data_IF_079390468253
#
_entry.id   IF_079390468253
#
_cell.length_a   1.000
_cell.length_b   1.000
_cell.length_c   1.000
_cell.angle_alpha   90.00
_cell.angle_beta   90.00
_cell.angle_gamma   90.00
#
_symmetry.space_group_name_H-M   'P 1'
#
loop_
_entity.id
_entity.type
_entity.pdbx_description
1 polymer ?
#
# COMPACT_ATOMS: atom_id res chain seq x y z
N UNK A 1 -11.82 22.36 5.78
CA UNK A 1 -11.01 20.62 5.86
C UNK A 1 -10.99 20.02 4.85
N UNK A 2 -9.83 19.64 4.59
CA UNK A 2 -9.00 19.07 3.70
C UNK A 2 -9.51 17.59 3.48
N UNK A 3 -10.28 17.05 2.68
CA UNK A 3 -10.45 15.63 2.24
C UNK A 3 -9.87 15.15 1.43
N UNK A 4 -8.94 13.72 3.31
CA UNK A 4 -7.80 13.07 2.57
C UNK A 4 -8.33 11.97 1.22
N UNK A 5 -9.40 11.85 1.66
CA UNK A 5 -10.11 10.69 0.31
C UNK A 5 -9.86 11.46 -0.99
N UNK A 6 -10.04 12.74 -1.37
CA UNK A 6 -9.92 13.42 -2.46
C UNK A 6 -8.60 14.16 -2.71
N UNK A 7 -7.83 14.47 -1.67
CA UNK A 7 -6.32 14.85 -2.00
C UNK A 7 -5.80 14.44 -1.13
N UNK A 8 -5.24 13.38 -1.53
CA UNK A 8 -4.20 12.86 -0.39
C UNK A 8 -2.97 13.46 -0.52
N UNK A 9 -2.56 13.87 0.88
CA UNK A 9 -1.31 14.85 1.29
C UNK A 9 -0.40 13.85 1.17
N UNK A 10 0.84 14.60 0.72
CA UNK A 10 2.13 14.50 0.74
C UNK A 10 2.86 14.96 2.24
N UNK A 11 4.20 13.69 2.49
CA UNK A 11 4.98 14.59 3.79
C UNK A 11 6.44 13.95 3.11
N UNK A 12 7.53 14.92 3.53
CA UNK A 12 8.76 14.47 3.28
C UNK A 12 9.75 15.21 4.09
N UNK A 13 10.65 14.39 4.64
CA UNK A 13 11.97 14.80 5.34
C UNK A 13 13.34 14.27 4.59
N UNK A 14 14.59 14.40 5.54
CA UNK A 14 15.16 14.07 5.28
C UNK A 14 15.76 12.11 4.73
N UNK A 15 14.95 11.46 5.57
CA UNK A 15 14.43 10.18 5.51
C UNK A 15 13.42 9.53 5.11
N UNK A 16 12.18 10.20 5.24
CA UNK A 16 11.14 9.55 4.71
C UNK A 16 10.39 10.73 3.76
N UNK A 17 9.66 9.73 2.50
CA UNK A 17 8.80 10.06 1.45
C UNK A 17 6.82 9.64 1.76
N UNK A 18 6.46 10.23 2.33
CA UNK A 18 4.78 9.69 2.43
C UNK A 18 3.77 10.42 1.27
N UNK A 19 3.63 9.37 0.24
CA UNK A 19 2.76 10.16 -0.89
C UNK A 19 1.75 8.98 -1.10
N UNK A 20 0.46 9.50 -1.99
CA UNK A 20 -0.11 8.34 -3.06
C UNK A 20 0.41 7.38 -3.14
N UNK A 21 -0.28 5.74 -3.53
CA UNK A 21 0.37 5.11 -4.26
C UNK A 21 0.16 5.38 -5.59
N UNK A 22 1.51 5.08 -6.20
CA UNK A 22 1.36 4.75 -7.78
C UNK A 22 1.18 3.16 -8.13
N UNK A 23 1.78 2.76 -9.57
CA UNK A 23 1.53 1.86 -9.95
C UNK A 23 3.23 1.80 -10.76
N UNK A 24 3.84 2.42 -10.22
CA UNK A 24 5.19 2.62 -10.43
C UNK A 24 5.78 1.57 -9.22
N UNK A 25 5.53 1.80 -7.77
CA UNK A 25 6.05 1.61 -6.60
C UNK A 25 5.85 -0.10 -6.88
N UNK A 26 5.37 -1.15 -7.55
CA UNK A 26 5.13 -2.31 -7.12
C UNK A 26 6.66 -3.01 -7.07
N UNK A 27 7.52 -2.35 -8.12
CA UNK A 27 8.94 -3.23 -7.63
C UNK A 27 9.80 -2.93 -5.80
N UNK A 28 9.54 -1.93 -5.24
CA UNK A 28 9.77 -1.64 -4.10
C UNK A 28 8.36 -2.78 -2.91
N UNK A 29 7.68 -2.25 -2.98
CA UNK A 29 6.47 -2.92 -2.42
C UNK A 29 6.54 -4.59 -2.72
N UNK A 30 6.75 -5.10 -3.83
CA UNK A 30 7.12 -6.10 -3.95
C UNK A 30 8.54 -7.18 -2.66
N UNK A 31 9.54 -5.92 -2.84
CA UNK A 31 10.81 -6.27 -2.37
C UNK A 31 9.96 -6.62 -0.89
N UNK A 32 9.42 -5.76 -0.15
CA UNK A 32 8.41 -6.26 1.52
C UNK A 32 7.40 -7.38 1.26
N UNK A 33 6.79 -6.95 0.96
CA UNK A 33 5.41 -8.09 0.52
C UNK A 33 6.24 -9.53 0.34
N UNK A 34 6.86 -9.64 -0.34
CA UNK A 34 7.94 -11.24 -0.44
C UNK A 34 9.06 -11.69 0.62
N UNK A 35 9.00 -10.38 1.39
CA UNK A 35 9.57 -10.65 2.54
C UNK A 35 8.54 -11.36 3.70
N UNK A 36 8.93 -13.02 4.19
CA UNK A 36 8.45 -13.69 5.08
C UNK A 36 8.11 -12.91 6.51
N UNK A 37 9.15 -12.22 6.75
CA UNK A 37 9.54 -11.76 8.39
C UNK A 37 8.52 -9.98 8.34
N UNK A 38 8.61 -9.47 7.44
CA UNK A 38 6.99 -8.49 6.63
C UNK A 38 5.95 -9.17 7.32
N UNK A 39 5.05 -10.08 6.56
CA UNK A 39 3.89 -10.94 6.69
C UNK A 39 2.96 -10.44 8.59
N UNK A 40 4.25 -10.89 9.87
CA UNK A 40 3.19 -10.33 10.39
C UNK A 40 3.04 -9.42 11.45
N UNK A 41 4.12 -8.10 10.75
CA UNK A 41 3.12 -6.69 10.33
C UNK A 41 2.46 -6.45 9.68
N UNK A 42 1.75 -7.21 8.67
CA UNK A 42 0.54 -6.72 7.79
C UNK A 42 -0.35 -6.89 8.30
N UNK A 43 -1.46 -6.15 8.09
CA UNK A 43 -2.76 -6.11 7.93
C UNK A 43 -3.14 -6.32 10.17
N UNK A 44 -3.30 -6.06 10.72
CA UNK A 44 -4.01 -6.30 12.18
C UNK A 44 -5.12 -6.54 12.45
N UNK A 45 -5.51 -6.12 11.38
CA UNK A 45 -7.27 -5.87 11.42
C UNK A 45 -7.67 -7.39 10.97
N UNK A 46 -6.79 -8.51 9.97
CA UNK A 46 -7.08 -9.40 9.26
C UNK A 46 -8.51 -9.22 8.51
N UNK A 47 -8.62 -8.00 7.87
CA UNK A 47 -9.85 -8.40 7.16
C UNK A 47 -9.85 -8.36 5.86
N UNK A 48 -9.95 -9.14 4.93
CA UNK A 48 -10.00 -9.87 3.52
C UNK A 48 -9.52 -11.50 3.01
N UNK A 49 -9.46 -11.64 3.78
CA UNK A 49 -8.58 -13.04 3.56
C UNK A 49 -7.55 -13.52 3.05
N UNK A 50 -6.37 -12.50 2.54
CA UNK A 50 -5.28 -11.90 2.36
C UNK A 50 -4.11 -12.76 3.24
N UNK A 51 -3.31 -13.18 2.11
CA UNK A 51 -1.55 -13.79 3.25
C UNK A 51 -1.07 -12.64 3.01
N UNK A 52 -1.21 -11.85 2.31
CA UNK A 52 -0.40 -10.39 2.11
C UNK A 52 1.18 -11.39 1.87
N UNK A 53 1.47 -12.12 1.20
CA UNK A 53 2.63 -12.48 0.91
C UNK A 53 2.87 -12.55 -0.64
N UNK A 54 3.47 -11.78 -0.92
CA UNK A 54 3.50 -11.68 -2.81
C UNK A 54 4.63 -12.14 -3.55
N UNK A 55 4.28 -12.88 -4.58
CA UNK A 55 5.91 -13.37 -4.66
C UNK A 55 5.84 -12.98 -6.06
N UNK A 56 5.21 -11.91 -6.94
CA UNK A 56 5.12 -11.82 -8.12
C UNK A 56 4.53 -10.32 -8.43
N UNK A 57 5.49 -10.18 -9.17
CA UNK A 57 4.62 -8.71 -10.03
C UNK A 57 3.07 -8.48 -10.52
N UNK A 58 2.55 -9.52 -11.23
CA UNK A 58 1.37 -9.59 -11.73
C UNK A 58 0.44 -9.69 -10.21
N UNK A 59 0.46 -9.86 -9.17
CA UNK A 59 -0.27 -10.35 -7.81
C UNK A 59 0.18 -8.81 -6.94
N UNK A 60 1.40 -8.17 -7.17
CA UNK A 60 1.81 -7.02 -6.73
C UNK A 60 0.60 -5.69 -6.76
N UNK A 61 1.07 -6.01 -8.07
CA UNK A 61 0.41 -4.54 -9.42
C UNK A 61 -1.35 -5.28 -9.09
N UNK A 62 -2.11 -6.07 -8.98
CA UNK A 62 -3.49 -6.57 -9.05
C UNK A 62 -3.91 -5.82 -7.35
N UNK A 63 -2.88 -6.01 -6.12
CA UNK A 63 -3.27 -5.52 -4.92
C UNK A 63 -3.20 -3.66 -5.09
N UNK A 64 -2.12 -3.55 -5.73
CA UNK A 64 -2.14 -1.91 -5.90
C UNK A 64 -3.22 -1.73 -6.75
N UNK A 65 -4.08 -2.03 -7.64
CA UNK A 65 -4.92 -1.56 -8.11
C UNK A 65 -6.54 -1.45 -6.99
N UNK A 66 -6.11 -2.69 -6.88
CA UNK A 66 -7.43 -3.11 -5.40
C UNK A 66 -7.25 -1.76 -4.64
N UNK A 67 -6.42 -1.12 -3.82
CA UNK A 67 -5.86 -0.15 -2.57
C UNK A 67 -6.59 0.99 -3.70
N UNK A 68 -5.88 1.51 -4.92
CA UNK A 68 -5.84 2.74 -5.52
C UNK A 68 -7.92 2.58 -5.74
N UNK A 69 -8.25 1.60 -6.27
CA UNK A 69 -9.71 1.37 -6.69
C UNK A 69 -10.70 2.07 -4.74
N UNK A 70 -10.68 1.13 -4.33
CA UNK A 70 -11.10 1.46 -2.82
C UNK A 70 -10.70 2.59 -1.90
N UNK A 71 -9.26 3.39 -2.52
CA UNK A 71 -9.21 4.63 -1.59
C UNK A 71 -10.18 5.78 -1.53
N UNK A 72 -10.66 6.09 -2.12
CA UNK A 72 -12.25 7.00 -2.43
C UNK A 72 -13.29 6.39 -1.63
N UNK A 73 -12.98 5.22 -1.29
CA UNK A 73 -14.29 4.69 -0.80
C UNK A 73 -14.14 4.02 0.86
N UNK A 74 -13.15 4.51 1.74
CA UNK A 74 -12.70 5.07 3.12
C UNK A 74 -12.32 3.74 3.58
N UNK A 75 -11.99 2.85 2.55
CA UNK A 75 -11.37 1.69 2.79
C UNK A 75 -10.29 1.69 3.18
N UNK A 76 -9.43 1.83 2.38
CA UNK A 76 -7.30 1.60 2.01
C UNK A 76 -7.01 3.12 2.57
N UNK A 77 -6.02 2.84 3.21
CA UNK A 77 -4.34 3.67 2.62
C UNK A 77 -3.44 3.12 2.70
N UNK A 78 -2.86 2.90 1.39
CA UNK A 78 -1.48 2.45 1.05
C UNK A 78 -0.24 3.70 0.59
N UNK A 79 0.35 3.74 1.78
CA UNK A 79 1.06 4.76 1.84
C UNK A 79 2.24 3.96 1.61
N UNK A 80 3.70 4.74 0.88
CA UNK A 80 4.71 4.65 0.42
C UNK A 80 5.36 5.32 1.29
N UNK A 81 7.00 4.68 1.78
CA UNK A 81 7.84 4.96 2.25
C UNK A 81 8.98 5.72 1.78
#
# INVERSE_FOLDING_TARGET
MLDVYQECPSFENEKYKIRFLSQADWKELLRVYSDKKSVPFFNSDNCGGDDFYYTSEKRMKEAINYWLLEYPHYHYFAVTK
#
